data_IF_718369769666
#
_entry.id   IF_718369769666
#
_cell.length_a   1.000
_cell.length_b   1.000
_cell.length_c   1.000
_cell.angle_alpha   90.00
_cell.angle_beta   90.00
_cell.angle_gamma   90.00
#
_symmetry.space_group_name_H-M   'P 1'
#
loop_
_entity.id
_entity.type
_entity.pdbx_description
1 polymer ?
#
# COMPACT_ATOMS: atom_id res chain seq x y z
N UNK A 1 39.88 33.74 21.00
CA UNK A 1 38.63 33.25 21.92
C UNK A 1 37.48 33.56 21.35
N UNK A 2 36.72 32.36 20.49
CA UNK A 2 35.79 32.88 20.03
C UNK A 2 34.24 31.88 20.18
N UNK A 3 33.66 32.22 21.45
CA UNK A 3 32.68 31.19 21.72
C UNK A 3 31.71 30.99 20.46
N UNK A 4 31.55 30.02 20.37
CA UNK A 4 30.68 29.57 19.18
C UNK A 4 28.95 29.65 20.13
N UNK A 5 28.02 29.67 19.58
CA UNK A 5 26.54 29.49 20.10
C UNK A 5 26.44 28.30 20.56
N UNK A 6 25.96 28.34 21.80
CA UNK A 6 25.30 27.12 21.85
C UNK A 6 24.33 26.57 21.33
N UNK A 7 23.72 27.11 20.38
CA UNK A 7 22.12 27.14 20.14
C UNK A 7 21.73 26.37 19.38
N UNK A 8 22.79 25.16 18.70
CA UNK A 8 22.76 24.20 18.03
C UNK A 8 22.51 23.04 18.96
N UNK A 9 22.04 22.79 20.50
CA UNK A 9 22.41 21.64 21.28
C UNK A 9 20.77 21.40 21.66
N UNK A 10 20.40 22.01 21.09
CA UNK A 10 18.67 22.11 21.50
C UNK A 10 17.36 21.69 20.48
N UNK A 11 18.04 21.29 19.92
CA UNK A 11 17.29 20.50 18.35
C UNK A 11 17.06 18.91 18.63
N UNK A 12 15.49 18.94 19.97
CA UNK A 12 15.12 17.52 19.81
C UNK A 12 15.52 16.61 18.77
N UNK A 13 16.41 15.52 19.03
CA UNK A 13 16.15 14.62 17.75
C UNK A 13 15.15 14.46 17.50
N UNK A 14 14.50 14.53 16.35
CA UNK A 14 12.98 14.20 15.91
C UNK A 14 12.71 12.48 15.87
N UNK A 15 12.27 11.78 16.64
CA UNK A 15 11.65 11.02 16.64
C UNK A 15 11.21 10.32 15.04
N UNK A 16 12.00 9.92 13.86
CA UNK A 16 11.62 9.32 12.73
C UNK A 16 10.96 8.64 13.01
N UNK A 17 9.72 9.06 12.94
CA UNK A 17 8.44 7.82 12.95
C UNK A 17 8.62 6.94 11.28
N UNK A 18 9.65 5.89 10.95
CA UNK A 18 9.08 4.85 10.40
C UNK A 18 7.70 4.40 10.10
N UNK A 19 6.89 4.93 9.26
CA UNK A 19 5.85 4.72 9.03
C UNK A 19 5.59 2.98 8.57
N UNK A 20 6.79 2.70 7.55
CA UNK A 20 6.90 1.21 6.78
C UNK A 20 7.00 0.29 8.26
N UNK A 21 7.74 0.49 9.45
CA UNK A 21 7.71 -0.28 10.59
C UNK A 21 7.19 -0.35 12.06
N UNK A 22 5.48 0.19 11.57
CA UNK A 22 4.84 0.42 12.86
C UNK A 22 4.24 -0.58 12.43
N UNK A 23 3.75 -1.50 13.84
CA UNK A 23 3.09 -2.82 13.28
C UNK A 23 1.55 -3.07 13.12
N UNK A 24 1.12 -1.40 13.11
CA UNK A 24 -0.22 -1.16 12.67
C UNK A 24 -0.20 -1.47 10.78
N UNK A 25 0.93 -0.74 10.65
CA UNK A 25 1.05 -1.02 8.79
C UNK A 25 1.32 -1.77 8.36
N UNK A 26 1.96 -3.05 9.02
CA UNK A 26 2.27 -4.18 8.17
C UNK A 26 1.05 -5.23 8.74
N UNK A 27 0.18 -4.70 10.03
CA UNK A 27 -1.63 -4.99 10.25
C UNK A 27 -2.27 -5.31 9.31
N UNK A 28 -2.46 -3.88 8.89
CA UNK A 28 -2.87 -3.50 7.42
C UNK A 28 -2.96 -4.40 6.21
N UNK A 29 -1.55 -4.23 6.07
CA UNK A 29 -1.21 -4.45 4.71
C UNK A 29 -1.72 -6.27 4.82
N UNK A 30 -1.36 -6.67 6.07
CA UNK A 30 -1.60 -8.48 5.66
C UNK A 30 -3.19 -8.99 5.77
N UNK A 31 -4.11 -7.27 6.83
CA UNK A 31 -5.66 -8.02 6.52
C UNK A 31 -5.83 -7.78 4.67
N UNK A 32 -5.02 -6.68 4.12
CA UNK A 32 -6.03 -6.75 3.22
C UNK A 32 -4.94 -7.17 2.25
N UNK A 33 -3.65 -7.89 2.15
CA UNK A 33 -3.88 -8.78 1.46
C UNK A 33 -4.24 -10.47 1.54
N UNK A 34 -4.78 -10.88 2.65
CA UNK A 34 -6.02 -12.29 3.01
C UNK A 34 -7.37 -11.52 2.48
N UNK A 35 -7.90 -10.33 2.77
CA UNK A 35 -9.01 -9.88 2.09
C UNK A 35 -8.98 -9.86 0.20
N UNK A 36 -7.99 -9.58 -0.05
CA UNK A 36 -7.91 -9.72 -2.12
C UNK A 36 -7.45 -10.98 -2.05
N UNK A 37 -6.86 -11.96 -1.64
CA UNK A 37 -6.62 -13.23 -2.09
C UNK A 37 -8.13 -14.00 -1.74
N UNK A 38 -8.91 -13.87 -0.81
CA UNK A 38 -9.84 -14.37 -0.84
C UNK A 38 -11.02 -13.84 -1.59
N UNK A 39 -11.55 -12.46 -1.85
CA UNK A 39 -12.31 -11.87 -2.97
C UNK A 39 -11.94 -12.40 -4.57
N UNK A 40 -10.42 -12.25 -4.77
CA UNK A 40 -10.09 -13.38 -6.17
C UNK A 40 -10.26 -14.51 -6.14
N UNK A 41 -10.42 -15.43 -4.91
CA UNK A 41 -10.46 -16.86 -5.25
C UNK A 41 -11.72 -17.02 -5.54
N UNK A 42 -12.62 -16.21 -4.40
CA UNK A 42 -14.57 -16.28 -4.70
C UNK A 42 -14.24 -15.67 -6.13
N UNK A 43 -14.20 -14.79 -7.05
CA UNK A 43 -14.33 -14.77 -8.17
C UNK A 43 -14.21 -15.41 -9.60
N UNK A 44 -12.94 -16.10 -9.11
CA UNK A 44 -12.07 -17.29 -9.88
C UNK A 44 -13.18 -18.53 -10.07
N UNK A 45 -13.28 -18.50 -8.97
CA UNK A 45 -14.29 -20.42 -8.15
C UNK A 45 -15.77 -20.28 -9.12
N UNK A 46 -16.48 -18.53 -8.59
CA UNK A 46 -17.35 -18.28 -8.66
C UNK A 46 -17.92 -17.23 -9.31
N UNK A 47 -17.75 -16.92 -10.80
CA UNK A 47 -17.63 -15.43 -11.45
C UNK A 47 -19.09 -14.49 -11.87
N UNK A 48 -20.20 -15.54 -11.07
CA UNK A 48 -21.48 -14.85 -11.31
C UNK A 48 -21.82 -14.73 -9.89
N UNK A 49 -21.22 -15.03 -8.93
CA UNK A 49 -21.52 -14.54 -7.57
C UNK A 49 -20.37 -13.47 -6.78
N UNK A 50 -19.77 -12.48 -8.08
CA UNK A 50 -18.40 -12.05 -7.52
C UNK A 50 -18.96 -10.78 -6.07
N UNK A 51 -18.11 -10.88 -5.53
CA UNK A 51 -18.57 -9.74 -4.69
C UNK A 51 -19.20 -8.20 -5.26
N UNK A 52 -17.96 -8.11 -6.27
CA UNK A 52 -18.53 -6.49 -6.46
C UNK A 52 -19.40 -6.15 -7.91
N UNK A 53 -19.88 -7.60 -7.74
CA UNK A 53 -21.58 -7.32 -9.13
C UNK A 53 -21.12 -7.00 -10.55
N UNK A 54 -19.45 -7.41 -10.64
CA UNK A 54 -19.39 -7.11 -11.94
C UNK A 54 -19.92 -7.92 -13.16
N UNK A 55 -19.90 -9.40 -12.80
CA UNK A 55 -21.05 -9.76 -13.45
C UNK A 55 -22.40 -9.50 -14.02
N UNK A 56 -22.93 -8.38 -13.21
CA UNK A 56 -24.69 -7.66 -12.94
C UNK A 56 -24.29 -6.66 -13.92
N UNK A 57 -23.11 -6.12 -14.07
CA UNK A 57 -22.86 -4.65 -14.51
C UNK A 57 -22.40 -5.12 -15.95
N UNK A 58 -22.69 -6.20 -16.51
CA UNK A 58 -22.93 -6.98 -17.75
C UNK A 58 -21.27 -7.42 -18.47
N UNK A 59 -20.31 -7.03 -17.74
CA UNK A 59 -18.33 -7.87 -17.92
C UNK A 59 -19.16 -9.46 -17.91
N UNK A 60 -18.21 -9.82 -18.96
CA UNK A 60 -18.32 -11.50 -19.08
C UNK A 60 -17.73 -12.27 -17.86
N UNK A 61 -17.78 -13.58 -18.37
CA UNK A 61 -17.77 -13.96 -16.65
C UNK A 61 -15.98 -14.62 -17.03
N UNK A 62 -15.53 -14.37 -17.91
CA UNK A 62 -13.98 -14.74 -17.94
C UNK A 62 -13.15 -13.28 -18.02
N UNK A 63 -13.85 -12.29 -18.10
CA UNK A 63 -13.23 -11.04 -17.73
C UNK A 63 -13.33 -11.10 -16.35
N UNK A 64 -14.46 -11.10 -15.32
CA UNK A 64 -14.44 -10.99 -14.09
C UNK A 64 -13.13 -12.66 -13.29
N UNK A 65 -13.30 -13.51 -14.20
CA UNK A 65 -11.88 -14.52 -13.57
C UNK A 65 -10.49 -14.13 -13.47
N UNK A 66 -10.60 -13.17 -14.84
CA UNK A 66 -9.04 -12.31 -14.71
C UNK A 66 -9.15 -11.73 -13.72
N UNK A 67 -10.03 -10.61 -13.34
CA UNK A 67 -9.44 -9.67 -12.38
C UNK A 67 -9.44 -10.72 -10.99
N UNK A 68 -9.88 -11.76 -10.62
CA UNK A 68 -10.05 -12.28 -9.55
C UNK A 68 -8.62 -12.94 -9.76
N UNK A 69 -7.87 -13.51 -10.96
CA UNK A 69 -6.54 -14.13 -10.75
C UNK A 69 -5.75 -12.54 -10.24
N UNK A 70 -6.11 -11.23 -10.65
CA UNK A 70 -4.87 -10.26 -10.80
C UNK A 70 -5.39 -9.82 -9.00
N UNK A 71 -6.16 -9.38 -8.61
CA UNK A 71 -6.40 -9.43 -7.31
C UNK A 71 -6.05 -10.79 -6.17
N UNK A 72 -5.70 -12.06 -6.68
CA UNK A 72 -5.13 -13.24 -6.32
C UNK A 72 -3.28 -12.61 -6.16
N UNK A 73 -3.27 -12.53 -7.59
CA UNK A 73 -1.23 -11.81 -7.70
C UNK A 73 -0.82 -10.84 -6.76
N UNK A 74 -1.94 -9.52 -6.86
CA UNK A 74 -1.79 -8.35 -5.92
C UNK A 74 -1.44 -8.56 -4.65
N UNK A 75 -2.58 -9.52 -4.03
CA UNK A 75 -2.36 -9.39 -3.19
C UNK A 75 -1.30 -10.53 -2.19
N UNK A 76 -0.87 -11.73 -3.60
CA UNK A 76 0.47 -12.16 -3.05
C UNK A 76 1.69 -10.96 -3.02
N UNK A 77 1.78 -10.22 -4.00
CA UNK A 77 2.47 -8.87 -3.88
C UNK A 77 2.76 -8.03 -2.64
N UNK A 78 1.46 -8.03 -2.15
CA UNK A 78 1.18 -7.00 -0.68
C UNK A 78 1.90 -7.98 0.46
N UNK A 79 2.06 -9.46 0.44
CA UNK A 79 2.49 -9.61 1.18
C UNK A 79 4.28 -9.47 1.24
N UNK A 80 4.70 -9.44 0.24
CA UNK A 80 6.32 -9.40 0.10
C UNK A 80 6.41 -7.99 0.36
N UNK A 81 7.43 -7.49 1.25
CA UNK A 81 7.81 -5.98 1.57
C UNK A 81 8.48 -5.04 0.22
N UNK A 82 9.31 -5.65 -0.59
CA UNK A 82 9.77 -5.15 -1.18
C UNK A 82 8.81 -4.97 -3.05
N UNK A 83 7.89 -5.27 -3.01
CA UNK A 83 6.85 -5.79 -4.40
C UNK A 83 5.61 -5.32 -3.73
N UNK A 84 5.10 -4.98 -2.49
CA UNK A 84 4.01 -4.21 -1.67
C UNK A 84 3.37 -3.50 -2.21
N UNK A 85 4.26 -2.09 -2.45
CA UNK A 85 4.52 -1.03 -3.62
C UNK A 85 3.56 -1.32 -4.84
N UNK A 86 4.23 -2.46 -6.22
CA UNK A 86 3.58 -2.51 -6.95
C UNK A 86 2.54 -2.97 -6.95
N UNK A 87 2.35 -4.15 -5.94
CA UNK A 87 1.03 -4.55 -5.46
C UNK A 87 -0.42 -3.67 -4.92
N UNK A 88 0.25 -2.84 -4.36
CA UNK A 88 -0.97 -2.03 -3.83
C UNK A 88 -1.43 -0.98 -4.69
N UNK A 89 -0.46 -0.25 -5.91
CA UNK A 89 -0.78 0.05 -6.90
C UNK A 89 -1.67 -0.91 -8.06
N UNK A 90 -1.26 -1.64 -8.48
CA UNK A 90 -1.82 -2.75 -9.73
C UNK A 90 -3.10 -2.87 -8.64
N UNK A 91 -3.99 -3.34 -7.27
CA UNK A 91 -4.74 -3.80 -6.57
C UNK A 91 -5.73 -2.12 -6.87
N UNK A 92 -5.17 -1.12 -6.83
CA UNK A 92 -5.79 0.46 -6.79
C UNK A 92 -6.47 0.78 -7.93
N UNK A 93 -5.63 0.48 -9.42
CA UNK A 93 -6.17 0.23 -10.37
C UNK A 93 -7.36 -0.16 -10.29
N UNK A 94 -7.11 -1.79 -9.94
CA UNK A 94 -8.72 -2.41 -10.39
C UNK A 94 -9.75 -1.74 -9.54
N UNK A 95 -9.72 -1.80 -8.54
CA UNK A 95 -10.59 -0.55 -7.52
C UNK A 95 -11.23 0.42 -8.23
N UNK A 96 -10.25 1.13 -8.47
CA UNK A 96 -10.79 2.25 -9.14
C UNK A 96 -11.28 2.18 -10.55
N UNK A 97 -11.14 1.23 -11.24
CA UNK A 97 -12.21 0.66 -12.30
C UNK A 97 -13.39 0.16 -11.90
N UNK A 98 -13.51 -0.74 -10.92
CA UNK A 98 -14.51 -1.07 -9.86
C UNK A 98 -15.50 -0.22 -9.61
N UNK A 99 -14.91 0.98 -8.86
CA UNK A 99 -15.83 2.33 -8.47
C UNK A 99 -16.60 2.93 -9.89
N UNK A 100 -15.36 3.54 -10.94
CA UNK A 100 -16.22 3.69 -12.08
C UNK A 100 -17.07 2.97 -12.31
N UNK A 101 -16.97 1.49 -12.85
CA UNK A 101 -18.48 0.89 -13.38
C UNK A 101 -19.66 0.73 -12.34
N UNK A 102 -19.56 1.08 -10.71
CA UNK A 102 -20.58 1.26 -10.17
C UNK A 102 -21.38 2.57 -10.41
N UNK A 103 -20.68 3.71 -10.05
CA UNK A 103 -20.79 5.12 -10.65
C UNK A 103 -21.49 5.15 -11.82
N UNK A 104 -21.03 4.46 -12.98
CA UNK A 104 -22.01 5.03 -14.52
C UNK A 104 -23.16 4.12 -14.75
N UNK A 105 -23.10 3.46 -13.12
CA UNK A 105 -24.54 2.33 -13.51
C UNK A 105 -25.59 3.19 -12.63
N UNK A 106 -25.15 3.99 -11.91
CA UNK A 106 -26.04 4.77 -10.64
C UNK A 106 -25.98 4.18 -9.00
N UNK A 107 -25.42 2.90 -9.15
CA UNK A 107 -24.93 1.92 -8.22
C UNK A 107 -24.20 2.62 -6.77
N UNK A 108 -24.29 3.74 -6.10
CA UNK A 108 -23.33 4.28 -5.51
C UNK A 108 -23.29 3.81 -4.35
N UNK A 109 -24.25 3.14 -3.58
CA UNK A 109 -23.58 2.09 -2.83
C UNK A 109 -22.98 1.17 -2.69
N UNK A 110 -23.14 0.42 -3.94
CA UNK A 110 -22.07 -0.76 -4.02
C UNK A 110 -20.83 0.15 -4.17
N UNK A 111 -20.37 0.76 -5.03
CA UNK A 111 -19.33 1.59 -5.06
C UNK A 111 -18.67 2.17 -4.02
N UNK A 112 -19.24 1.79 -2.77
CA UNK A 112 -18.90 2.07 -1.25
C UNK A 112 -17.15 1.21 -0.97
N UNK A 113 -17.53 0.34 -1.33
CA UNK A 113 -17.05 -1.13 -0.96
C UNK A 113 -15.47 -0.89 -1.54
N UNK A 114 -15.25 -0.56 -3.29
CA UNK A 114 -14.43 -0.83 -3.42
C UNK A 114 -13.32 0.77 -3.83
N UNK A 115 -14.13 1.59 -3.29
CA UNK A 115 -13.19 2.98 -2.81
C UNK A 115 -12.95 3.03 -1.27
N UNK A 116 -13.46 2.36 -0.42
CA UNK A 116 -13.01 2.02 1.12
C UNK A 116 -11.35 0.98 0.54
N UNK A 117 -11.32 -0.04 0.04
CA UNK A 117 -10.46 -0.86 -0.39
C UNK A 117 -9.34 -0.23 -1.00
N UNK A 118 -9.79 0.60 -2.50
CA UNK A 118 -9.06 1.84 -3.05
C UNK A 118 -8.50 2.83 -1.99
N UNK A 119 -8.58 3.69 -1.04
CA UNK A 119 -8.78 4.56 -0.50
C UNK A 119 -7.03 3.62 0.88
N UNK A 120 -7.18 2.39 1.22
CA UNK A 120 -6.55 1.66 2.26
C UNK A 120 -5.30 1.44 1.20
N UNK A 121 -5.61 0.65 0.03
CA UNK A 121 -4.64 1.06 -0.99
C UNK A 121 -3.20 1.30 -1.34
N UNK A 122 -3.78 2.87 -1.53
CA UNK A 122 -3.62 4.36 -1.78
C UNK A 122 -2.45 4.58 -0.69
N UNK A 123 -3.11 4.34 0.76
CA UNK A 123 -2.00 4.75 2.16
C UNK A 123 -0.85 4.06 2.11
N UNK A 124 -1.19 2.09 2.15
CA UNK A 124 -0.78 1.42 1.44
C UNK A 124 1.01 1.70 0.66
N UNK A 125 0.58 2.39 -0.72
CA UNK A 125 1.44 2.70 -1.64
C UNK A 125 2.26 3.68 -1.22
N UNK A 126 1.78 5.04 -0.81
CA UNK A 126 2.04 6.13 -0.33
C UNK A 126 3.04 5.73 0.73
N UNK A 127 2.85 5.30 2.21
CA UNK A 127 3.35 4.36 2.89
C UNK A 127 4.96 3.76 2.34
N UNK A 128 4.73 3.40 1.78
CA UNK A 128 5.49 2.12 1.12
C UNK A 128 6.51 3.21 -0.05
N UNK A 129 5.73 3.32 -0.81
CA UNK A 129 6.80 4.61 -2.05
C UNK A 129 7.53 5.45 -1.02
N UNK A 130 7.33 6.76 -0.17
CA UNK A 130 7.78 7.61 0.54
C UNK A 130 8.42 6.95 1.40
N UNK A 131 8.44 5.87 2.27
CA UNK A 131 8.91 5.64 3.00
C UNK A 131 10.39 4.53 2.26
N UNK A 132 10.57 3.87 1.80
CA UNK A 132 11.55 3.54 0.76
C UNK A 132 12.60 4.87 0.26
N UNK A 133 12.14 5.74 -0.60
CA UNK A 133 12.80 6.97 -1.00
C UNK A 133 13.63 7.78 -0.31
N UNK A 134 13.53 7.86 1.20
CA UNK A 134 14.27 9.15 2.04
C UNK A 134 15.71 8.08 2.18
N UNK A 135 16.44 8.47 1.96
CA UNK A 135 17.95 8.40 2.40
C UNK A 135 18.15 7.92 3.86
N UNK A 136 18.75 6.74 3.85
CA UNK A 136 19.16 6.68 5.03
C UNK A 136 19.94 7.91 5.68
N UNK A 137 20.25 8.19 7.15
CA UNK A 137 20.20 9.52 7.68
C UNK A 137 21.80 9.10 7.41
N UNK A 138 22.68 10.53 6.99
CA UNK A 138 24.08 10.22 6.96
C UNK A 138 24.75 10.18 8.30
N UNK A 139 24.01 9.57 9.02
CA UNK A 139 25.27 9.08 11.06
C UNK A 139 25.75 8.52 10.63
N UNK A 140 26.40 7.52 9.48
CA UNK A 140 27.32 6.35 9.12
C UNK A 140 28.53 7.86 8.96
N UNK A 141 28.72 8.53 9.70
CA UNK A 141 30.10 9.24 9.70
C UNK A 141 30.80 8.14 10.35
N UNK A 142 31.85 7.79 9.47
CA UNK A 142 32.85 6.21 9.90
C UNK A 142 33.32 6.97 11.30
N UNK A 143 33.12 6.41 12.29
CA UNK A 143 33.83 6.55 13.57
C UNK A 143 35.69 6.58 13.77
N UNK A 144 36.00 6.25 12.37
CA UNK A 144 37.71 6.34 12.22
C UNK A 144 37.84 7.35 12.03
N UNK A 145 37.35 8.60 11.91
CA UNK A 145 37.76 9.73 11.65
C UNK A 145 38.36 10.75 12.98
N UNK A 146 38.16 10.04 14.06
CA UNK A 146 37.96 10.54 15.38
C UNK A 146 39.57 10.61 16.32
N UNK A 147 40.36 9.31 15.73
CA UNK A 147 41.60 9.03 16.03
C UNK A 147 42.92 8.97 15.27
N UNK A 148 42.68 10.00 14.50
CA UNK A 148 44.08 10.70 13.90
C UNK A 148 44.41 12.04 14.27
N UNK A 149 44.06 13.00 15.17
CA UNK A 149 44.34 13.89 16.00
C UNK A 149 44.79 13.92 17.64
N UNK A 150 46.20 12.65 17.59
CA UNK A 150 46.11 12.46 18.73
C UNK A 150 47.68 12.45 18.72
#
# INVERSE_FOLDING_TARGET
MSKQPEFFASVPAQTRHDGTKSPAAKGLTLILALAFLTLGSLQVWNPKQDVFNLARLGFPEWLVSMIGFAEIGGGLLLIIPSTAAVGANGLGMIMAGAVLAHLNRDENRAAILPLVLLTFLNIIAYLRTFGAWWPASTDEIPRHAKNREG
#
